data_IF_621795798132
#
_entry.id   IF_621795798132
#
_cell.length_a   1.000
_cell.length_b   1.000
_cell.length_c   1.000
_cell.angle_alpha   90.00
_cell.angle_beta   90.00
_cell.angle_gamma   90.00
#
_symmetry.space_group_name_H-M   'P 1'
#
loop_
_entity.id
_entity.type
_entity.pdbx_description
1 polymer ?
#
# COMPACT_ATOMS: atom_id res chain seq x y z
N UNK A 1 -12.49 38.70 -18.45
CA UNK A 1 -12.35 37.55 -18.74
C UNK A 1 -12.07 36.22 -17.23
N UNK A 2 -13.00 36.04 -16.06
CA UNK A 2 -12.92 35.20 -15.18
C UNK A 2 -12.25 33.57 -15.48
N UNK A 3 -12.04 33.19 -14.33
CA UNK A 3 -11.27 32.10 -14.38
C UNK A 3 -12.00 30.98 -14.19
N UNK A 4 -13.29 30.48 -13.87
CA UNK A 4 -14.01 30.04 -13.05
C UNK A 4 -13.81 28.32 -13.27
N UNK A 5 -13.79 28.14 -11.71
CA UNK A 5 -13.84 26.29 -11.18
C UNK A 5 -15.32 26.09 -10.87
N UNK A 6 -15.16 24.95 -11.17
CA UNK A 6 -16.79 24.37 -10.26
C UNK A 6 -16.71 23.41 -10.06
N UNK A 7 -16.89 22.62 -8.86
CA UNK A 7 -16.92 21.88 -8.21
C UNK A 7 -18.13 20.57 -8.98
N UNK A 8 -17.41 19.43 -9.09
CA UNK A 8 -18.64 18.31 -9.71
C UNK A 8 -19.08 17.53 -8.85
N UNK A 9 -18.67 17.71 -7.28
CA UNK A 9 -19.89 17.44 -6.14
C UNK A 9 -20.81 18.22 -5.65
N UNK A 10 -20.77 19.19 -5.64
CA UNK A 10 -21.85 20.53 -5.03
C UNK A 10 -21.96 21.43 -5.94
N UNK A 11 -21.51 21.89 -7.25
CA UNK A 11 -21.69 22.51 -8.14
C UNK A 11 -21.38 24.22 -7.78
N UNK A 12 -20.64 24.31 -6.92
CA UNK A 12 -19.97 25.49 -6.11
C UNK A 12 -18.86 26.07 -7.19
N UNK A 13 -19.00 27.15 -7.14
CA UNK A 13 -18.23 28.39 -8.45
C UNK A 13 -17.43 29.42 -7.66
N UNK A 14 -15.63 29.33 -8.38
CA UNK A 14 -14.90 30.01 -7.42
C UNK A 14 -14.01 30.54 -8.39
N UNK A 15 -13.26 31.97 -8.35
CA UNK A 15 -12.38 32.41 -9.56
C UNK A 15 -10.76 31.65 -8.69
N UNK A 16 -10.42 30.93 -10.44
CA UNK A 16 -8.87 30.39 -9.69
C UNK A 16 -8.24 31.14 -9.06
N UNK A 17 -8.14 32.61 -9.19
CA UNK A 17 -7.07 33.50 -9.03
C UNK A 17 -7.52 33.61 -7.11
N UNK A 18 -8.30 33.85 -6.65
CA UNK A 18 -8.79 33.49 -5.22
C UNK A 18 -8.33 32.58 -4.27
N UNK A 19 -8.76 31.24 -5.20
CA UNK A 19 -8.19 30.14 -4.75
C UNK A 19 -6.56 30.16 -4.50
N UNK A 20 -5.86 30.64 -5.82
CA UNK A 20 -4.72 30.75 -5.62
C UNK A 20 -4.27 31.50 -4.80
N UNK A 21 -4.79 32.45 -3.86
CA UNK A 21 -4.53 33.41 -3.28
C UNK A 21 -3.90 32.88 -2.08
N UNK A 22 -4.24 31.58 -1.65
CA UNK A 22 -4.27 30.78 -0.01
C UNK A 22 -2.88 30.32 -0.05
N UNK A 23 -2.31 30.24 0.40
CA UNK A 23 -0.28 29.79 0.48
C UNK A 23 0.11 28.51 0.69
N UNK A 24 -1.09 28.50 1.80
CA UNK A 24 -1.12 26.83 1.92
C UNK A 24 -1.31 26.15 1.06
N UNK A 25 -2.60 26.13 0.29
CA UNK A 25 -2.91 25.33 -0.65
C UNK A 25 -2.17 25.18 -1.75
N UNK A 26 -1.06 26.72 -2.14
CA UNK A 26 -0.54 26.65 -3.50
C UNK A 26 1.02 25.33 -2.55
N UNK A 27 1.22 25.31 -1.26
CA UNK A 27 2.16 24.54 -1.00
C UNK A 27 1.78 23.32 -1.16
N UNK A 28 0.42 23.16 -0.78
CA UNK A 28 0.27 21.42 -0.57
C UNK A 28 -0.33 21.29 -1.99
N UNK A 29 -0.20 22.12 -3.10
CA UNK A 29 -0.75 21.22 -4.23
C UNK A 29 0.69 21.14 -4.81
N UNK A 30 1.88 21.38 -4.70
CA UNK A 30 3.12 21.52 -4.81
C UNK A 30 3.94 20.29 -4.49
N UNK A 31 2.88 19.87 -2.96
CA UNK A 31 3.55 18.57 -2.53
C UNK A 31 2.89 17.29 -2.68
N UNK A 32 2.02 17.76 -3.05
CA UNK A 32 1.20 16.41 -3.39
C UNK A 32 1.56 16.08 -4.64
N UNK A 33 1.69 17.30 -5.63
CA UNK A 33 2.89 16.50 -6.79
C UNK A 33 3.94 15.78 -6.60
N UNK A 34 4.85 16.17 -5.76
CA UNK A 34 5.57 15.09 -5.07
C UNK A 34 5.63 13.89 -5.13
N UNK A 35 4.23 13.59 -4.56
CA UNK A 35 4.13 12.23 -4.02
C UNK A 35 4.13 11.42 -5.54
N UNK A 36 4.54 10.08 -5.43
CA UNK A 36 3.86 9.11 -6.73
C UNK A 36 2.91 9.39 -6.68
N UNK A 37 2.32 9.03 -7.95
CA UNK A 37 1.17 8.84 -8.76
C UNK A 37 -0.02 8.55 -8.17
N UNK A 38 0.73 7.01 -7.56
CA UNK A 38 0.03 5.78 -7.12
C UNK A 38 -0.52 6.15 -5.77
N UNK A 39 0.03 7.20 -5.23
CA UNK A 39 -0.57 7.97 -3.62
C UNK A 39 -0.68 8.86 -3.56
N UNK A 40 -1.20 9.54 -4.55
CA UNK A 40 -1.86 10.77 -4.49
C UNK A 40 -3.10 11.28 -4.04
N UNK A 41 -3.85 9.77 -4.56
CA UNK A 41 -5.53 9.84 -4.42
C UNK A 41 -5.38 9.14 -2.93
N UNK A 42 -4.86 7.97 -2.53
CA UNK A 42 -5.54 7.59 -1.78
C UNK A 42 -4.87 8.56 -0.59
N UNK A 43 -3.93 9.25 -0.65
CA UNK A 43 -3.33 10.31 -0.25
C UNK A 43 -4.86 11.57 0.44
N UNK A 44 -5.26 11.76 -0.53
CA UNK A 44 -6.40 13.01 -0.21
C UNK A 44 -7.71 12.29 0.86
N UNK A 45 -7.93 10.66 0.36
CA UNK A 45 -8.91 10.19 0.82
C UNK A 45 -8.73 10.31 2.46
N UNK A 46 -7.05 9.94 2.59
CA UNK A 46 -6.79 10.19 3.97
C UNK A 46 -6.83 11.05 4.96
N UNK A 47 -6.71 12.43 4.20
CA UNK A 47 -6.92 13.76 4.19
C UNK A 47 -8.73 13.85 5.20
N UNK A 48 -9.73 13.13 4.36
CA UNK A 48 -10.47 13.31 5.16
C UNK A 48 -10.89 12.61 6.65
N UNK A 49 -9.65 12.00 7.42
CA UNK A 49 -9.55 11.50 8.70
C UNK A 49 -9.54 12.40 9.66
N UNK A 50 -8.95 13.94 9.38
CA UNK A 50 -8.40 14.42 9.90
C UNK A 50 -9.48 15.78 9.74
N UNK A 51 -10.67 15.76 9.40
CA UNK A 51 -11.60 16.61 9.10
C UNK A 51 -12.33 16.48 10.51
N UNK A 52 -12.25 17.94 11.55
CA UNK A 52 -12.86 18.02 12.61
C UNK A 52 -14.51 18.09 12.58
N UNK A 53 -14.74 17.40 13.52
CA UNK A 53 -16.27 17.09 13.78
C UNK A 53 -17.21 17.71 13.44
N UNK A 54 -16.60 19.64 13.93
CA UNK A 54 -17.62 20.74 14.23
C UNK A 54 -17.09 21.52 12.99
N UNK A 55 -16.39 21.28 12.44
CA UNK A 55 -15.93 21.91 10.77
C UNK A 55 -16.18 21.39 9.74
N UNK A 56 -16.25 21.83 8.90
CA UNK A 56 -16.95 21.20 7.47
C UNK A 56 -15.95 21.29 6.57
N UNK A 57 -14.85 21.95 6.97
CA UNK A 57 -13.41 21.63 5.94
C UNK A 57 -12.33 21.92 6.87
N UNK A 58 -11.62 20.89 6.41
CA UNK A 58 -10.22 20.76 6.88
C UNK A 58 -9.18 22.02 6.63
N UNK A 59 -8.40 22.54 7.35
CA UNK A 59 -7.85 23.80 7.34
C UNK A 59 -6.22 23.20 6.20
N UNK A 60 -5.95 23.98 5.17
CA UNK A 60 -4.82 23.81 4.07
C UNK A 60 -3.59 23.95 4.90
N UNK A 61 -3.09 25.06 6.43
CA UNK A 61 -1.86 24.65 6.87
C UNK A 61 -1.99 22.86 7.44
N UNK A 62 -3.15 22.26 8.31
CA UNK A 62 -3.22 21.27 8.70
C UNK A 62 -2.91 19.96 7.25
N UNK A 63 -3.27 20.48 6.24
CA UNK A 63 -3.43 19.22 5.24
C UNK A 63 -1.93 19.18 4.72
N UNK A 64 -1.90 20.81 4.88
CA UNK A 64 0.14 21.03 4.08
C UNK A 64 0.78 19.88 5.19
N UNK A 65 0.72 20.64 6.51
CA UNK A 65 1.39 19.71 7.52
C UNK A 65 1.52 18.56 7.31
N UNK A 66 0.24 17.46 7.24
CA UNK A 66 0.10 16.00 7.38
C UNK A 66 0.80 15.25 5.84
N UNK A 67 1.01 16.20 4.98
CA UNK A 67 1.57 15.85 3.34
C UNK A 67 3.01 15.74 3.63
N UNK A 68 3.36 17.07 4.05
CA UNK A 68 4.82 17.45 4.05
C UNK A 68 5.88 15.98 4.82
N UNK A 69 5.08 15.83 6.28
CA UNK A 69 5.81 15.19 6.96
C UNK A 69 5.93 13.25 6.45
N UNK A 70 4.98 12.91 5.26
CA UNK A 70 4.28 12.03 4.71
C UNK A 70 5.24 11.65 3.73
N UNK A 71 5.61 13.02 2.98
CA UNK A 71 6.35 12.91 1.61
C UNK A 71 7.70 12.45 1.86
N UNK A 72 8.57 12.61 2.75
CA UNK A 72 10.05 11.88 2.49
C UNK A 72 9.98 10.68 3.23
N UNK A 73 9.16 10.00 3.55
CA UNK A 73 8.88 8.55 4.39
C UNK A 73 8.54 7.78 3.03
N UNK A 74 7.05 8.26 2.38
CA UNK A 74 6.47 7.89 1.02
C UNK A 74 7.75 7.46 -0.07
N UNK A 75 8.64 8.78 -0.13
CA UNK A 75 9.36 8.71 -1.05
C UNK A 75 10.78 7.91 -0.91
N UNK A 76 10.79 7.89 -0.09
CA UNK A 76 11.94 7.12 0.63
C UNK A 76 11.68 5.51 0.78
N UNK A 77 10.60 4.68 0.61
CA UNK A 77 9.73 3.54 0.96
C UNK A 77 10.75 3.05 2.11
N UNK A 78 10.46 4.13 3.33
CA UNK A 78 11.09 3.65 4.38
C UNK A 78 10.48 3.74 5.70
N UNK A 79 10.20 2.87 6.65
CA UNK A 79 9.22 3.49 7.69
C UNK A 79 10.11 3.21 8.91
N UNK A 80 10.86 4.08 9.75
CA UNK A 80 11.40 3.97 11.01
C UNK A 80 10.43 4.39 12.03
N UNK A 81 10.55 2.89 12.77
CA UNK A 81 8.90 2.99 14.42
C UNK A 81 9.56 1.97 14.93
N UNK A 82 9.80 2.29 16.16
CA UNK A 82 10.18 1.35 17.80
C UNK A 82 11.58 1.14 17.53
N UNK A 83 12.37 1.75 16.84
CA UNK A 83 13.59 1.38 16.24
C UNK A 83 13.89 0.27 15.20
N UNK A 84 12.74 0.04 14.71
CA UNK A 84 13.02 -1.30 13.40
C UNK A 84 12.59 0.10 12.17
N UNK A 85 13.65 -0.20 10.90
CA UNK A 85 13.19 0.46 9.94
C UNK A 85 13.49 -0.84 9.12
N UNK A 86 11.26 -0.41 8.36
CA UNK A 86 11.25 -1.47 7.62
C UNK A 86 10.83 -0.96 6.09
N UNK A 87 11.29 -1.97 5.12
CA UNK A 87 11.21 -1.44 3.49
C UNK A 87 10.19 -1.41 3.63
N UNK A 88 8.59 -0.10 2.98
CA UNK A 88 7.43 -0.47 2.46
C UNK A 88 7.37 0.22 1.27
N UNK A 89 6.93 -0.72 0.24
CA UNK A 89 6.61 -0.01 -0.93
C UNK A 89 5.82 1.05 -1.46
N UNK A 90 5.64 1.86 -2.20
CA UNK A 90 4.76 3.04 -2.59
C UNK A 90 3.23 2.30 -2.37
N UNK A 91 3.14 1.15 -3.09
CA UNK A 91 1.84 0.71 -3.57
C UNK A 91 1.22 0.34 -1.73
N UNK A 92 2.31 -0.43 -0.97
CA UNK A 92 1.87 -0.54 0.86
C UNK A 92 1.01 0.64 1.08
N UNK A 93 1.97 1.95 0.82
CA UNK A 93 1.23 3.30 1.40
C UNK A 93 0.02 3.76 1.18
N UNK A 94 -0.04 3.64 -0.23
CA UNK A 94 -1.42 3.83 -0.71
C UNK A 94 -2.45 2.91 -0.61
N UNK A 95 -2.17 1.29 -0.25
CA UNK A 95 -3.75 0.26 0.29
C UNK A 95 -3.49 0.86 1.47
N UNK A 96 -2.49 1.26 2.22
CA UNK A 96 -3.01 1.68 3.51
C UNK A 96 -3.87 2.67 4.09
N UNK A 97 -3.37 4.04 3.41
CA UNK A 97 -3.62 5.33 3.22
C UNK A 97 -5.85 4.81 2.86
N UNK A 98 -5.55 4.36 1.69
CA UNK A 98 -7.11 3.99 1.06
C UNK A 98 -8.10 3.36 1.91
N UNK A 99 -7.26 2.56 2.75
CA UNK A 99 -7.72 1.12 3.84
C UNK A 99 -8.10 1.68 5.07
N UNK A 100 -7.45 2.71 5.55
CA UNK A 100 -7.88 3.48 6.68
C UNK A 100 -9.18 4.38 6.13
N UNK A 101 -8.86 5.13 4.74
CA UNK A 101 -10.11 6.07 4.96
C UNK A 101 -11.31 5.35 4.86
N UNK A 102 -11.57 3.92 4.39
CA UNK A 102 -12.39 3.25 4.35
C UNK A 102 -13.19 2.61 5.87
N UNK A 103 -12.14 2.09 6.11
CA UNK A 103 -12.85 1.50 7.41
C UNK A 103 -12.93 2.03 8.87
N UNK A 104 -12.23 3.42 8.93
CA UNK A 104 -12.48 4.51 10.22
C UNK A 104 -13.77 5.17 9.87
N UNK A 105 -14.52 4.01 11.06
CA UNK A 105 -16.17 5.27 11.04
C UNK A 105 -16.11 6.35 11.14
N UNK A 106 -17.14 7.72 11.47
CA UNK A 106 -16.52 8.93 11.15
C UNK A 106 -16.68 9.76 12.75
N UNK A 107 -17.33 8.92 13.18
CA UNK A 107 -17.49 8.85 15.16
C UNK A 107 -15.91 8.61 15.35
N UNK A 108 -15.04 8.01 15.19
CA UNK A 108 -13.69 8.01 15.68
C UNK A 108 -12.62 9.34 15.19
N UNK A 109 -13.53 10.50 14.38
CA UNK A 109 -12.55 11.03 13.47
C UNK A 109 -12.35 13.24 15.17
N UNK A 110 -11.39 13.19 14.77
CA UNK A 110 -10.34 13.53 14.52
C UNK A 110 -8.93 12.97 14.31
N UNK A 111 -8.08 12.50 13.32
CA UNK A 111 -6.89 11.81 14.20
C UNK A 111 -5.90 13.26 14.68
N UNK A 112 -5.10 13.13 15.19
CA UNK A 112 -4.20 14.09 15.59
C UNK A 112 -3.17 14.24 14.57
N UNK A 113 -2.49 13.26 13.84
CA UNK A 113 -1.32 13.41 12.83
C UNK A 113 -1.49 11.76 12.63
N UNK A 114 0.10 11.32 11.71
CA UNK A 114 -0.25 10.85 10.81
C UNK A 114 0.34 9.49 11.64
N UNK A 115 0.71 9.28 13.19
CA UNK A 115 1.26 7.87 14.37
C UNK A 115 0.26 7.03 13.89
N UNK A 116 -1.28 6.72 13.31
CA UNK A 116 -1.63 5.85 12.86
C UNK A 116 -1.91 5.43 12.16
N UNK A 117 -1.20 5.59 10.83
CA UNK A 117 -1.00 5.05 9.65
C UNK A 117 0.78 4.46 9.67
N UNK A 118 1.21 5.63 10.48
CA UNK A 118 2.71 4.61 10.26
C UNK A 118 2.27 3.59 11.53
N UNK A 119 1.66 3.39 12.64
CA UNK A 119 1.81 2.06 13.49
C UNK A 119 1.07 1.26 12.73
N UNK A 120 -0.25 1.27 11.89
CA UNK A 120 -1.01 0.09 11.03
C UNK A 120 0.14 -0.38 9.80
N UNK A 121 1.34 0.26 9.13
CA UNK A 121 2.38 0.06 8.33
C UNK A 121 3.27 -0.86 9.03
N UNK A 122 3.64 -0.02 10.19
CA UNK A 122 4.64 -1.02 10.92
C UNK A 122 4.11 -2.64 11.00
N UNK A 123 3.20 -2.32 12.30
CA UNK A 123 2.34 -3.38 12.31
C UNK A 123 2.20 -5.00 11.35
N UNK A 124 1.92 -3.97 10.03
CA UNK A 124 1.64 -5.04 8.59
C UNK A 124 3.46 -5.62 8.23
N UNK A 125 4.14 -4.05 8.61
CA UNK A 125 5.77 -5.71 7.65
C UNK A 125 6.00 -5.91 8.96
N UNK A 126 6.00 -5.68 10.19
CA UNK A 126 6.12 -7.15 11.02
C UNK A 126 5.74 -8.45 10.86
N UNK A 127 4.11 -8.06 10.58
CA UNK A 127 3.37 -9.48 9.88
C UNK A 127 4.03 -10.06 8.67
N UNK A 128 4.75 -9.13 7.86
CA UNK A 128 5.12 -9.62 6.61
C UNK A 128 6.29 -10.70 7.03
N UNK A 129 7.27 -9.70 8.06
CA UNK A 129 8.63 -10.49 8.20
C UNK A 129 8.22 -11.64 8.74
N UNK A 130 7.34 -12.00 9.77
CA UNK A 130 7.33 -13.08 10.60
C UNK A 130 7.16 -14.36 9.49
N UNK A 131 6.04 -13.70 8.82
CA UNK A 131 5.84 -14.45 7.37
C UNK A 131 6.50 -15.52 6.63
N UNK A 132 7.51 -14.64 6.26
CA UNK A 132 8.25 -14.77 5.83
C UNK A 132 9.73 -15.54 6.38
N UNK A 133 9.67 -15.11 7.31
CA UNK A 133 10.56 -16.43 8.58
C UNK A 133 10.12 -17.60 8.50
N UNK A 134 8.49 -17.69 9.23
CA UNK A 134 8.44 -19.01 9.24
C UNK A 134 8.36 -19.85 7.90
N UNK A 135 8.29 -19.20 6.68
CA UNK A 135 7.75 -19.92 5.43
C UNK A 135 9.23 -20.33 4.72
N UNK A 136 10.44 -19.57 5.17
CA UNK A 136 11.91 -20.12 5.14
C UNK A 136 11.98 -21.58 5.71
N UNK A 137 11.45 -20.83 7.05
CA UNK A 137 11.61 -22.71 8.26
C UNK A 137 11.33 -23.70 7.54
N UNK A 138 10.02 -23.80 7.11
CA UNK A 138 8.80 -24.67 6.20
C UNK A 138 10.18 -25.40 5.63
N UNK A 139 10.61 -24.28 4.47
CA UNK A 139 10.95 -24.97 3.51
C UNK A 139 12.05 -25.24 3.69
N UNK A 140 12.71 -25.10 4.58
CA UNK A 140 14.60 -25.72 5.37
C UNK A 140 13.88 -26.66 5.67
N UNK A 141 12.91 -27.16 6.43
CA UNK A 141 12.84 -28.51 7.13
C UNK A 141 12.16 -29.63 6.04
N UNK A 142 11.31 -29.09 4.99
CA UNK A 142 10.57 -30.25 4.04
C UNK A 142 11.76 -30.42 2.95
N UNK A 143 13.18 -29.44 2.60
CA UNK A 143 13.67 -30.07 1.56
C UNK A 143 14.83 -30.80 2.53
N UNK A 144 15.10 -31.24 4.06
CA UNK A 144 15.91 -31.63 4.90
C UNK A 144 15.76 -33.05 5.36
N UNK A 145 13.47 -32.73 4.92
CA UNK A 145 13.31 -34.41 4.85
C UNK A 145 13.36 -34.91 3.55
N UNK A 146 13.13 -34.77 2.57
CA UNK A 146 13.63 -34.98 0.92
C UNK A 146 15.22 -35.72 1.11
N UNK A 147 16.12 -34.70 1.20
CA UNK A 147 17.67 -35.18 1.56
C UNK A 147 17.67 -36.92 2.87
N UNK A 148 16.35 -37.03 3.25
CA UNK A 148 17.39 -38.02 4.33
C UNK A 148 16.41 -39.21 3.75
N UNK A 149 16.34 -39.27 2.47
CA UNK A 149 15.53 -40.92 1.98
C UNK A 149 16.42 -41.47 1.10
N UNK A 150 17.83 -40.75 0.71
CA UNK A 150 18.78 -41.50 -0.68
C UNK A 150 20.16 -41.13 0.22
N UNK A 151 20.59 -42.14 1.26
CA UNK A 151 21.59 -41.97 1.46
C UNK A 151 22.12 -43.66 2.63
N UNK A 152 21.84 -44.74 1.72
CA UNK A 152 22.78 -45.77 1.87
C UNK A 152 23.99 -45.93 0.89
N UNK A 153 25.60 -45.49 0.94
CA UNK A 153 26.50 -46.00 0.41
C UNK A 153 27.48 -44.61 0.68
N UNK A 154 28.49 -45.42 1.40
CA UNK A 154 29.25 -44.53 2.13
C UNK A 154 30.31 -43.66 0.77
N UNK A 155 31.10 -42.75 0.82
CA UNK A 155 32.50 -42.89 1.32
C UNK A 155 33.22 -41.54 1.78
N UNK A 156 34.30 -41.30 2.56
CA UNK A 156 35.28 -40.29 3.19
C UNK A 156 35.56 -39.61 2.51
N UNK A 157 35.92 -38.00 2.87
CA UNK A 157 36.60 -37.00 2.68
C UNK A 157 36.38 -35.65 1.37
N UNK A 158 36.17 -34.41 1.97
CA UNK A 158 36.80 -33.69 1.99
C UNK A 158 36.09 -32.32 1.95
N UNK A 159 36.05 -31.45 3.27
CA UNK A 159 35.59 -30.00 3.26
C UNK A 159 35.97 -29.04 1.83
N UNK A 160 34.88 -28.52 1.40
CA UNK A 160 34.96 -27.47 0.54
C UNK A 160 33.87 -26.76 1.34
N UNK A 161 34.25 -25.78 1.57
CA UNK A 161 33.15 -24.65 1.86
C UNK A 161 32.63 -24.11 0.72
N UNK A 162 31.22 -24.03 0.22
CA UNK A 162 30.32 -24.25 -0.14
C UNK A 162 30.05 -23.00 -0.12
N UNK A 163 30.06 -21.55 -0.69
CA UNK A 163 29.95 -20.15 -0.78
C UNK A 163 28.52 -20.36 -1.33
N UNK A 164 28.02 -20.64 0.45
CA UNK A 164 25.88 -19.40 -0.15
C UNK A 164 26.02 -18.72 -0.74
N UNK A 165 26.47 -18.35 -1.60
CA UNK A 165 25.80 -16.83 -2.06
C UNK A 165 24.12 -16.70 -2.00
N UNK A 166 23.66 -15.54 -1.27
CA UNK A 166 22.47 -15.68 -0.96
C UNK A 166 21.77 -15.19 -2.02
N UNK A 167 20.98 -15.97 -2.82
CA UNK A 167 20.03 -15.47 -3.86
C UNK A 167 20.06 -13.86 -4.47
N UNK A 168 20.57 -13.92 -4.91
CA UNK A 168 20.81 -12.28 -6.45
C UNK A 168 19.08 -11.89 -5.88
N UNK A 169 19.14 -11.19 -5.61
CA UNK A 169 18.08 -9.95 -5.56
C UNK A 169 17.79 -9.70 -7.34
N UNK A 170 16.81 -10.61 -8.27
CA UNK A 170 16.80 -10.27 -9.50
C UNK A 170 15.84 -9.86 -9.54
N UNK A 171 15.75 -8.15 -10.20
CA UNK A 171 15.51 -6.89 -10.50
C UNK A 171 13.97 -7.90 -11.05
N UNK A 172 12.47 -7.41 -11.07
CA UNK A 172 11.70 -7.88 -11.93
C UNK A 172 11.61 -8.08 -13.29
N UNK A 173 12.33 -9.11 -13.80
CA UNK A 173 12.40 -9.59 -15.07
C UNK A 173 10.67 -9.19 -15.85
N UNK A 174 10.49 -8.13 -16.52
CA UNK A 174 9.06 -7.52 -17.01
C UNK A 174 8.63 -9.32 -17.09
N UNK A 175 7.29 -9.66 -16.53
CA UNK A 175 6.11 -10.56 -16.75
C UNK A 175 6.53 -10.80 -18.21
N UNK A 176 6.63 -12.08 -18.78
CA UNK A 176 5.75 -12.38 -20.26
C UNK A 176 4.79 -11.16 -20.36
N UNK A 177 4.70 -10.61 -21.79
CA UNK A 177 2.92 -9.99 -21.89
C UNK A 177 2.48 -11.66 -21.98
N UNK A 178 1.56 -12.15 -21.15
CA UNK A 178 0.72 -12.46 -21.27
C UNK A 178 -0.24 -12.46 -22.65
N UNK A 179 -0.40 -13.50 -23.72
CA UNK A 179 -0.85 -13.15 -24.97
C UNK A 179 -2.47 -12.95 -25.06
N UNK A 180 -3.15 -12.60 -25.76
CA UNK A 180 -4.17 -12.30 -25.79
C UNK A 180 -5.62 -12.52 -25.42
N UNK A 181 -5.09 -14.26 -26.27
CA UNK A 181 -5.88 -15.08 -25.75
C UNK A 181 -5.75 -15.86 -24.19
N UNK A 182 -4.53 -15.68 -23.43
CA UNK A 182 -4.69 -16.03 -22.00
C UNK A 182 -4.93 -15.09 -21.08
N UNK A 183 -5.33 -13.98 -21.85
CA UNK A 183 -5.87 -12.66 -21.06
C UNK A 183 -7.56 -12.46 -20.85
N UNK A 184 -7.52 -13.27 -22.00
CA UNK A 184 -9.26 -13.37 -22.78
C UNK A 184 -9.79 -14.37 -21.66
N UNK A 185 -9.55 -15.87 -21.52
CA UNK A 185 -9.11 -16.82 -20.78
C UNK A 185 -9.41 -16.79 -19.32
N UNK A 186 -8.26 -15.74 -18.79
CA UNK A 186 -8.60 -15.68 -17.50
C UNK A 186 -9.59 -14.83 -17.15
N UNK A 187 -10.21 -13.42 -18.17
CA UNK A 187 -11.04 -12.49 -17.79
C UNK A 187 -12.59 -13.31 -17.57
N UNK A 188 -12.64 -14.30 -18.51
CA UNK A 188 -13.75 -15.47 -18.64
C UNK A 188 -13.77 -16.22 -17.61
N UNK A 189 -12.20 -16.99 -16.89
CA UNK A 189 -12.39 -17.61 -15.38
C UNK A 189 -12.93 -16.72 -14.54
N UNK A 190 -12.37 -15.61 -14.05
CA UNK A 190 -12.50 -14.34 -13.14
C UNK A 190 -14.17 -14.00 -13.40
N UNK A 191 -14.41 -14.15 -14.46
CA UNK A 191 -16.24 -13.70 -14.39
C UNK A 191 -17.20 -14.63 -13.99
N UNK A 192 -16.51 -16.19 -14.22
CA UNK A 192 -17.28 -17.09 -14.02
C UNK A 192 -17.24 -17.50 -12.21
N UNK A 193 -16.20 -17.41 -11.87
CA UNK A 193 -15.86 -17.24 -10.00
C UNK A 193 -16.81 -16.29 -9.62
N UNK A 194 -17.39 -15.21 -9.93
CA UNK A 194 -17.60 -14.01 -9.79
C UNK A 194 -19.16 -14.17 -10.04
N UNK A 195 -19.94 -14.80 -10.97
CA UNK A 195 -21.05 -15.29 -11.04
C UNK A 195 -21.50 -16.37 -10.51
N UNK A 196 -20.81 -17.02 -9.89
CA UNK A 196 -20.78 -18.50 -8.93
C UNK A 196 -20.77 -18.01 -7.80
N UNK A 197 -19.88 -17.12 -7.61
CA UNK A 197 -19.86 -16.73 -5.58
C UNK A 197 -21.62 -15.90 -5.41
N UNK A 198 -21.78 -14.95 -6.81
CA UNK A 198 -23.12 -14.33 -6.54
C UNK A 198 -24.42 -15.64 -6.29
N UNK A 199 -24.46 -16.40 -7.30
CA UNK A 199 -25.26 -17.26 -7.14
C UNK A 199 -25.54 -18.39 -5.09
N UNK A 200 -24.19 -18.68 -5.41
CA UNK A 200 -23.42 -19.16 -4.12
C UNK A 200 -24.61 -18.35 -2.84
N UNK A 201 -24.30 -17.07 -2.89
CA UNK A 201 -24.85 -15.77 -2.17
C UNK A 201 -26.58 -15.45 -1.92
N UNK A 202 -27.15 -16.07 -2.97
CA UNK A 202 -28.68 -16.49 -3.27
C UNK A 202 -29.58 -17.32 -3.02
N UNK A 203 -28.53 -18.84 -2.74
CA UNK A 203 -29.01 -19.75 -1.76
C UNK A 203 -29.11 -19.89 -0.60
N UNK A 204 -28.97 -18.71 0.49
CA UNK A 204 -28.69 -18.78 1.36
C UNK A 204 -29.95 -17.48 1.83
N UNK A 205 -30.94 -17.95 1.89
CA UNK A 205 -31.63 -16.93 2.68
C UNK A 205 -32.86 -17.70 3.41
N UNK A 206 -33.05 -17.85 4.49
CA UNK A 206 -34.03 -18.66 5.33
C UNK A 206 -35.51 -18.72 5.05
#
# INVERSE_FOLDING_TARGET
MSLQLQCPACGASFDLREARADQDWRDFVVVLAQFPQEAQWPLLNYMELFKPARQTHLRSSTMLKIASELLPMVRGQELKRKGTTHAVTIGVWAAAMQHLASTLEPDRLPLKGNGYLLETLANRAERMAAKAESAAIEQQRSTNRQGSGMRQAGVVASSAISQTTSPEYQPYERLPAISEEQAQANRERIRKMLDDAFHAKQGEQP
#
